data_IF_563424362808
#
_entry.id   IF_563424362808
#
_cell.length_a   1.000
_cell.length_b   1.000
_cell.length_c   1.000
_cell.angle_alpha   90.00
_cell.angle_beta   90.00
_cell.angle_gamma   90.00
#
_symmetry.space_group_name_H-M   'P 1'
#
loop_
_entity.id
_entity.type
_entity.pdbx_description
1 polymer ?
#
# COMPACT_ATOMS: atom_id res chain seq x y z
N UNK A 1 -9.14 15.38 4.85
CA UNK A 1 -10.51 15.17 4.52
C UNK A 1 -10.85 13.94 5.97
N UNK A 2 -11.82 14.52 6.55
CA UNK A 2 -12.00 14.00 7.94
C UNK A 2 -13.83 13.15 7.71
N UNK A 3 -13.88 12.11 8.20
CA UNK A 3 -15.04 11.02 8.05
C UNK A 3 -15.30 10.45 9.53
N UNK A 4 -16.74 10.93 9.48
CA UNK A 4 -16.93 10.30 10.87
C UNK A 4 -17.93 8.54 10.51
N UNK A 5 -17.68 7.76 11.21
CA UNK A 5 -18.33 6.41 11.10
C UNK A 5 -18.89 6.39 12.20
N UNK A 6 -19.77 5.67 11.85
CA UNK A 6 -21.14 4.98 13.21
C UNK A 6 -21.08 3.45 12.76
N UNK A 7 -20.76 2.46 13.93
CA UNK A 7 -20.51 1.32 14.12
C UNK A 7 -21.99 1.10 14.31
N UNK A 8 -22.73 0.38 13.42
CA UNK A 8 -24.51 -0.78 14.25
C UNK A 8 -23.92 -1.93 15.34
N UNK A 9 -22.74 -2.65 14.92
CA UNK A 9 -22.03 -3.49 16.14
C UNK A 9 -20.69 -2.78 16.36
N UNK A 10 -20.34 -3.76 17.74
CA UNK A 10 -18.96 -3.58 18.06
C UNK A 10 -17.72 -3.90 16.85
N UNK A 11 -16.77 -3.02 16.54
CA UNK A 11 -15.88 -3.54 15.47
C UNK A 11 -14.77 -4.37 16.50
N UNK A 12 -14.01 -5.19 16.17
CA UNK A 12 -13.40 -6.34 16.43
C UNK A 12 -11.84 -5.92 15.92
N UNK A 13 -11.12 -5.97 16.50
CA UNK A 13 -9.80 -5.74 15.82
C UNK A 13 -8.78 -6.42 16.40
N UNK A 14 -8.07 -7.36 16.20
CA UNK A 14 -7.42 -8.17 16.76
C UNK A 14 -6.31 -7.98 17.33
N UNK A 15 -5.58 -7.44 18.80
CA UNK A 15 -4.07 -7.38 19.05
C UNK A 15 -3.26 -9.08 18.81
N UNK A 16 -1.75 -8.78 19.08
CA UNK A 16 -1.29 -9.44 18.85
C UNK A 16 -1.45 -11.03 19.47
N UNK A 17 -1.96 -11.26 20.58
CA UNK A 17 -2.37 -12.48 21.19
C UNK A 17 -4.05 -12.74 21.18
N UNK A 18 -4.30 -12.04 20.12
CA UNK A 18 -6.33 -12.41 19.03
C UNK A 18 -7.11 -11.92 20.29
N UNK A 19 -6.52 -11.03 21.12
CA UNK A 19 -7.59 -10.38 22.04
C UNK A 19 -8.27 -9.16 21.31
N UNK A 20 -9.50 -8.58 21.94
CA UNK A 20 -9.79 -6.98 21.57
C UNK A 20 -9.66 -6.51 22.86
N UNK A 21 -8.62 -5.24 22.61
CA UNK A 21 -8.46 -4.74 23.95
C UNK A 21 -8.56 -2.86 23.03
N UNK A 22 -8.68 -2.42 21.99
CA UNK A 22 -9.15 -1.21 21.61
C UNK A 22 -8.99 -1.29 19.87
N UNK A 23 -9.41 -0.58 19.22
CA UNK A 23 -9.84 -0.08 17.86
C UNK A 23 -8.49 0.11 17.70
N UNK A 24 -7.35 -0.65 16.62
CA UNK A 24 -6.27 -1.01 15.88
C UNK A 24 -6.84 -0.59 14.72
N UNK A 25 -6.51 0.87 14.14
CA UNK A 25 -5.97 1.53 12.87
C UNK A 25 -5.22 0.63 12.32
N UNK A 26 -4.02 0.04 12.08
CA UNK A 26 -3.42 -0.67 11.40
C UNK A 26 -4.51 -1.94 10.60
N UNK A 27 -5.67 -2.75 11.21
CA UNK A 27 -6.31 -3.57 11.10
C UNK A 27 -7.47 -2.37 10.17
N UNK A 28 -8.27 -1.32 10.06
CA UNK A 28 -8.65 -0.72 9.40
C UNK A 28 -7.88 -0.53 8.24
N UNK A 29 -6.89 0.13 8.42
CA UNK A 29 -6.00 0.25 7.01
C UNK A 29 -5.86 -0.71 5.89
N UNK A 30 -5.75 -2.41 6.86
CA UNK A 30 -5.65 -3.46 5.96
C UNK A 30 -7.13 -4.02 5.69
N UNK A 31 -8.24 -3.18 6.07
CA UNK A 31 -9.32 -4.23 5.06
C UNK A 31 -9.22 -2.81 4.28
N UNK A 32 -9.20 -1.77 4.61
CA UNK A 32 -9.06 -0.71 3.32
C UNK A 32 -8.13 -1.10 2.46
N UNK A 33 -7.05 -1.53 2.40
CA UNK A 33 -6.08 -1.58 1.44
C UNK A 33 -7.46 -2.78 0.25
N UNK A 34 -7.57 -4.13 1.11
CA UNK A 34 -8.06 -4.71 1.28
C UNK A 34 -9.00 -4.78 -0.30
N UNK A 35 -9.83 -4.31 0.12
CA UNK A 35 -11.25 -3.75 -0.56
C UNK A 35 -10.74 -3.13 -1.83
N UNK A 36 -10.21 -1.77 -1.54
CA UNK A 36 -9.00 -1.20 -2.76
C UNK A 36 -8.86 -2.18 -4.25
N UNK A 37 -7.82 -3.46 -3.30
CA UNK A 37 -7.05 -4.56 -4.31
C UNK A 37 -8.35 -4.72 -4.85
N UNK A 38 -9.91 -5.45 -4.64
CA UNK A 38 -10.91 -5.82 -4.70
C UNK A 38 -11.40 -5.07 -6.14
N UNK A 39 -11.32 -3.62 -5.84
CA UNK A 39 -11.76 -2.75 -6.65
C UNK A 39 -11.06 -2.88 -7.86
N UNK A 40 -9.40 -2.48 -7.66
CA UNK A 40 -8.94 -2.63 -9.12
C UNK A 40 -8.83 -4.24 -10.02
N UNK A 41 -8.61 -5.01 -9.13
CA UNK A 41 -9.15 -6.24 -10.00
C UNK A 41 -10.06 -5.99 -10.73
N UNK A 42 -11.33 -5.92 -9.76
CA UNK A 42 -12.67 -5.39 -10.40
C UNK A 42 -12.50 -5.02 -11.48
N UNK A 43 -11.72 -3.89 -11.97
CA UNK A 43 -11.71 -2.93 -13.00
C UNK A 43 -11.09 -3.79 -13.82
N UNK A 44 -10.25 -4.92 -13.47
CA UNK A 44 -8.77 -5.09 -14.45
C UNK A 44 -7.92 -4.77 -14.43
N UNK A 45 -7.41 -4.00 -13.30
CA UNK A 45 -5.71 -3.76 -13.27
C UNK A 45 -5.61 -5.04 -12.61
N UNK A 46 -4.18 -4.87 -11.92
CA UNK A 46 -3.12 -5.30 -11.16
C UNK A 46 -2.78 -5.15 -9.89
N UNK A 47 -3.45 -5.70 -9.08
CA UNK A 47 -2.28 -5.69 -7.36
C UNK A 47 -1.65 -7.02 -7.01
N UNK A 48 -0.42 -6.62 -6.79
CA UNK A 48 -0.09 -7.85 -6.42
C UNK A 48 -0.15 -8.93 -4.97
N UNK A 49 0.54 -9.48 -5.20
CA UNK A 49 0.39 -10.54 -3.88
C UNK A 49 1.78 -9.93 -2.63
N UNK A 50 1.04 -9.42 -1.86
CA UNK A 50 2.05 -9.23 -0.67
C UNK A 50 2.51 -10.02 0.31
N UNK A 51 1.82 -11.21 0.53
CA UNK A 51 2.17 -12.30 1.44
C UNK A 51 3.18 -13.15 0.84
N UNK A 52 2.70 -13.04 -0.58
CA UNK A 52 4.05 -14.17 -1.61
C UNK A 52 5.16 -14.58 -1.13
N UNK A 53 5.75 -15.77 -1.17
CA UNK A 53 7.07 -16.15 -1.05
C UNK A 53 8.06 -15.53 -2.37
N UNK A 54 7.45 -15.90 -3.67
CA UNK A 54 7.98 -15.36 -4.55
C UNK A 54 8.30 -13.49 -4.18
N UNK A 55 9.63 -13.05 -4.42
CA UNK A 55 9.75 -11.86 -4.15
C UNK A 55 9.26 -10.98 -5.66
N UNK A 56 9.03 -11.56 -6.54
CA UNK A 56 8.40 -11.30 -7.96
C UNK A 56 7.20 -11.07 -7.91
N UNK A 57 6.33 -11.59 -7.00
CA UNK A 57 4.86 -11.70 -6.66
C UNK A 57 4.62 -9.97 -5.92
N UNK A 58 5.59 -9.64 -4.83
CA UNK A 58 5.62 -8.83 -4.27
C UNK A 58 6.38 -7.12 -5.56
N UNK A 59 5.51 -5.97 -5.10
CA UNK A 59 5.69 -4.84 -5.09
C UNK A 59 7.31 -4.41 -3.94
N UNK A 60 7.82 -3.58 -4.79
CA UNK A 60 9.07 -3.36 -3.89
C UNK A 60 9.18 -1.87 -4.63
N UNK A 61 9.96 -0.66 -4.16
CA UNK A 61 10.00 0.79 -4.85
C UNK A 61 11.57 0.50 -4.94
N UNK A 62 11.84 0.68 -6.27
CA UNK A 62 13.35 0.77 -7.22
C UNK A 62 13.90 1.73 -6.83
N UNK A 63 14.76 2.02 -5.37
CA UNK A 63 15.66 2.82 -5.18
C UNK A 63 16.98 2.87 -5.74
N UNK A 64 17.33 1.88 -6.38
CA UNK A 64 18.45 2.16 -7.90
C UNK A 64 18.13 2.68 -8.98
N UNK A 65 16.77 2.54 -9.45
CA UNK A 65 16.12 3.11 -10.34
C UNK A 65 16.49 4.36 -10.60
N UNK A 66 15.40 4.73 -9.00
CA UNK A 66 15.22 6.40 -8.67
C UNK A 66 16.45 7.08 -8.38
N UNK A 67 17.74 6.31 -8.07
CA UNK A 67 19.24 7.15 -7.46
C UNK A 67 19.44 7.59 -8.70
N UNK A 68 19.13 6.23 -9.38
CA UNK A 68 20.58 6.72 -11.01
C UNK A 68 19.50 7.97 -12.19
N UNK A 69 18.37 7.48 -11.93
CA UNK A 69 17.71 8.85 -12.78
C UNK A 69 18.13 10.28 -12.14
N UNK A 70 17.81 10.66 -10.75
CA UNK A 70 18.76 11.56 -10.00
C UNK A 70 19.89 11.75 -10.72
N UNK A 71 20.93 10.75 -10.61
CA UNK A 71 22.43 11.13 -11.02
C UNK A 71 22.78 11.36 -12.60
N UNK A 72 21.67 11.18 -13.64
CA UNK A 72 21.33 11.09 -14.41
C UNK A 72 20.51 13.22 -14.62
N UNK A 73 20.01 13.63 -14.06
CA UNK A 73 19.93 14.71 -13.61
C UNK A 73 18.45 15.13 -14.23
N UNK A 74 17.39 13.54 -14.29
CA UNK A 74 16.13 13.61 -14.53
C UNK A 74 15.47 14.45 -13.65
N UNK A 75 14.44 15.52 -13.74
CA UNK A 75 13.19 15.80 -12.94
C UNK A 75 12.83 14.73 -12.18
N UNK A 76 12.42 15.54 -10.91
CA UNK A 76 12.11 14.85 -10.04
C UNK A 76 10.69 13.55 -9.98
N UNK A 77 9.87 14.06 -11.24
CA UNK A 77 8.61 13.53 -11.41
C UNK A 77 9.14 12.14 -12.00
N UNK A 78 10.32 12.28 -12.77
CA UNK A 78 10.96 10.84 -14.31
C UNK A 78 11.65 10.14 -13.18
N UNK A 79 12.16 10.79 -12.14
CA UNK A 79 13.08 9.61 -11.28
C UNK A 79 12.00 8.93 -10.08
N UNK A 80 10.99 9.65 -9.65
CA UNK A 80 10.04 8.63 -8.65
C UNK A 80 9.54 8.25 -9.61
N UNK A 81 9.00 7.98 -11.21
CA UNK A 81 8.14 7.36 -12.32
C UNK A 81 9.29 5.88 -12.32
N UNK A 82 10.82 6.27 -12.43
CA UNK A 82 11.42 5.64 -12.09
C UNK A 82 11.75 4.38 -11.21
N UNK A 83 11.45 4.74 -10.24
CA UNK A 83 11.59 3.76 -8.73
C UNK A 83 10.01 3.06 -8.97
N UNK A 84 8.94 4.27 -9.35
CA UNK A 84 7.81 3.03 -9.04
C UNK A 84 7.53 2.01 -10.40
N UNK A 85 8.18 1.48 -11.22
CA UNK A 85 7.79 1.14 -12.23
C UNK A 85 7.13 -0.71 -12.26
N UNK A 86 7.69 -1.11 -11.02
CA UNK A 86 6.96 -1.95 -10.47
C UNK A 86 6.43 -2.15 -9.25
N UNK A 87 5.76 -0.78 -9.38
CA UNK A 87 4.32 -0.42 -7.88
C UNK A 87 3.17 -0.79 -8.69
N UNK A 88 2.56 -1.88 -8.01
CA UNK A 88 0.83 -1.75 -8.53
C UNK A 88 -0.06 -0.35 -7.88
N UNK A 89 -1.30 -0.22 -8.39
CA UNK A 89 -1.80 0.99 -8.21
C UNK A 89 -1.97 0.79 -6.41
N UNK A 90 -2.12 -0.24 -5.78
CA UNK A 90 -2.57 -0.43 -4.52
C UNK A 90 -1.44 0.01 -3.84
N UNK A 91 0.17 -0.83 -4.19
CA UNK A 91 0.88 -0.28 -3.57
C UNK A 91 1.56 1.61 -3.34
N UNK A 92 0.89 1.75 -4.85
CA UNK A 92 1.27 3.22 -4.84
C UNK A 92 0.66 4.21 -3.83
N UNK A 93 -0.96 3.74 -3.32
CA UNK A 93 -1.84 4.80 -1.94
C UNK A 93 -1.32 4.01 -1.30
N UNK A 94 -1.23 3.07 -0.81
CA UNK A 94 -0.84 2.24 0.47
C UNK A 94 0.53 1.84 0.81
N UNK A 95 0.86 2.10 -0.03
CA UNK A 95 2.70 2.23 0.46
C UNK A 95 2.78 0.69 0.39
N UNK A 96 4.44 0.02 -0.12
CA UNK A 96 5.29 -0.83 -0.13
C UNK A 96 6.75 -1.01 0.46
N UNK A 97 7.49 -2.07 0.20
CA UNK A 97 8.53 -1.79 0.71
C UNK A 97 9.52 -0.58 -0.32
N UNK A 98 10.09 0.19 0.62
CA UNK A 98 10.85 1.73 0.02
C UNK A 98 9.79 2.48 -0.89
N UNK A 99 8.47 2.63 -0.18
CA UNK A 99 7.56 3.62 -0.61
C UNK A 99 6.73 3.51 0.93
N UNK A 100 6.27 4.88 1.11
CA UNK A 100 5.78 5.37 2.06
C UNK A 100 4.17 5.46 1.40
N UNK A 101 3.22 5.35 2.10
CA UNK A 101 1.46 5.42 1.68
C UNK A 101 1.11 6.92 1.99
N UNK A 102 0.22 7.26 1.26
CA UNK A 102 0.27 8.74 0.65
C UNK A 102 -0.82 9.43 1.66
N UNK A 103 -1.04 8.75 2.78
CA UNK A 103 -2.03 9.33 3.66
C UNK A 103 -2.03 9.09 5.02
N UNK A 104 -2.38 9.70 5.75
CA UNK A 104 -2.45 9.79 7.64
C UNK A 104 -3.78 9.84 7.85
#
# INVERSE_FOLDING_TARGET
>A
MEITIRTLTPVWTGCVDGSCDRLHETGLIGSLRWWYEAIVRGLGGYACDPTSEDPKARCEFDTKAYEKAKKDGKSDDEAIQAGLHNVCPVCYLFGTTGWARLFQ
#
